data_IF_911142172078
#
_entry.id   IF_911142172078
#
_cell.length_a   1.000
_cell.length_b   1.000
_cell.length_c   1.000
_cell.angle_alpha   90.00
_cell.angle_beta   90.00
_cell.angle_gamma   90.00
#
_symmetry.space_group_name_H-M   'P 1'
#
loop_
_entity.id
_entity.type
_entity.pdbx_description
1 polymer ?
#
# COMPACT_ATOMS: atom_id res chain seq x y z
N UNK A 1 -6.04 -5.52 -35.01
CA UNK A 1 -6.60 -4.33 -34.11
C UNK A 1 -6.64 -4.68 -32.82
N UNK A 2 -5.52 -4.41 -32.18
CA UNK A 2 -5.38 -5.10 -31.09
C UNK A 2 -5.79 -3.73 -29.73
N UNK A 3 -6.80 -4.53 -29.23
CA UNK A 3 -7.16 -3.72 -28.24
C UNK A 3 -6.80 -3.87 -26.70
N UNK A 4 -6.18 -2.30 -26.65
CA UNK A 4 -5.16 -2.44 -24.88
C UNK A 4 -6.08 -2.15 -24.43
N UNK A 5 -6.58 -3.30 -23.27
CA UNK A 5 -7.30 -3.36 -22.18
C UNK A 5 -6.31 -2.47 -20.69
N UNK A 6 -6.44 -1.26 -21.27
CA UNK A 6 -6.51 -0.68 -20.02
C UNK A 6 -7.07 -0.90 -19.14
N UNK A 7 -6.63 -1.28 -17.99
CA UNK A 7 -7.14 -1.81 -16.58
C UNK A 7 -7.40 -0.05 -15.47
N UNK A 8 -8.21 0.19 -15.79
CA UNK A 8 -8.46 1.52 -14.80
C UNK A 8 -8.71 1.01 -13.64
N UNK A 9 -7.60 0.95 -12.74
CA UNK A 9 -7.51 0.91 -11.32
C UNK A 9 -8.76 1.60 -10.54
N UNK A 10 -9.82 1.06 -10.45
CA UNK A 10 -11.28 1.35 -9.32
C UNK A 10 -10.76 1.64 -7.81
N UNK A 11 -9.96 3.14 -7.98
CA UNK A 11 -9.49 3.40 -6.37
C UNK A 11 -11.59 3.28 -5.72
N UNK A 12 -11.65 2.60 -4.98
CA UNK A 12 -12.26 2.78 -4.04
C UNK A 12 -12.96 3.92 -3.47
N UNK A 13 -13.65 4.69 -3.56
CA UNK A 13 -13.54 6.35 -2.75
C UNK A 13 -13.80 5.75 -1.26
N UNK A 14 -14.41 4.59 -1.12
CA UNK A 14 -15.04 4.60 0.22
C UNK A 14 -13.64 3.89 1.18
N UNK A 15 -12.82 3.28 0.67
CA UNK A 15 -11.49 2.80 1.61
C UNK A 15 -10.93 4.21 2.87
N UNK A 16 -10.97 3.68 3.82
CA UNK A 16 -10.32 4.51 4.42
C UNK A 16 -8.62 4.60 4.42
N UNK A 17 -7.98 5.62 3.90
CA UNK A 17 -6.36 6.07 4.33
C UNK A 17 -6.06 6.02 5.67
N UNK A 18 -5.04 4.67 5.95
CA UNK A 18 -4.38 4.79 7.50
C UNK A 18 -2.92 5.08 7.25
N UNK A 19 -2.43 6.17 7.92
CA UNK A 19 -1.25 6.00 8.27
C UNK A 19 -0.64 5.47 9.47
N UNK A 20 0.64 4.76 9.44
CA UNK A 20 1.39 3.81 10.89
C UNK A 20 2.43 4.52 11.21
N UNK A 21 2.19 5.55 11.94
CA UNK A 21 4.10 6.24 12.28
C UNK A 21 4.27 5.97 13.72
N UNK A 22 5.61 6.51 14.19
CA UNK A 22 5.82 5.83 15.60
C UNK A 22 7.86 6.14 15.84
N UNK A 23 8.28 5.93 16.56
CA UNK A 23 9.54 6.01 16.98
C UNK A 23 10.08 4.67 16.24
N UNK A 24 12.00 5.06 16.25
CA UNK A 24 12.30 3.90 15.64
C UNK A 24 12.17 2.75 16.23
N UNK A 25 12.07 1.21 16.45
CA UNK A 25 12.19 -0.25 16.56
C UNK A 25 10.90 0.08 17.88
N UNK A 26 9.46 0.51 17.57
CA UNK A 26 8.44 0.44 18.25
C UNK A 26 7.45 -1.01 17.76
N UNK A 27 8.08 -1.76 17.14
CA UNK A 27 7.26 -2.85 16.51
C UNK A 27 6.28 -2.48 14.89
N UNK A 28 6.56 -1.00 14.09
CA UNK A 28 5.79 -1.09 13.21
C UNK A 28 6.05 -1.33 12.25
N UNK A 29 6.37 -2.32 11.67
CA UNK A 29 7.25 -3.49 10.51
C UNK A 29 6.05 -4.86 11.05
N UNK A 30 5.84 -5.25 12.17
CA UNK A 30 5.41 -6.65 13.08
C UNK A 30 3.95 -5.65 12.96
N UNK A 31 3.25 -4.86 13.38
CA UNK A 31 2.34 -4.92 13.25
C UNK A 31 1.66 -4.34 12.01
N UNK A 32 2.36 -3.88 11.05
CA UNK A 32 2.13 -3.84 9.61
C UNK A 32 1.82 -5.35 8.60
N UNK A 33 2.90 -6.19 9.10
CA UNK A 33 2.48 -7.59 9.02
C UNK A 33 1.40 -8.41 9.36
N UNK A 34 0.97 -8.32 10.34
CA UNK A 34 -0.11 -9.21 11.22
C UNK A 34 -1.14 -7.67 10.72
N UNK A 35 -1.62 -6.88 10.29
CA UNK A 35 -2.65 -6.31 9.42
C UNK A 35 -2.69 -6.83 7.58
N UNK A 36 -1.74 -6.68 7.47
CA UNK A 36 -1.46 -6.99 5.77
C UNK A 36 -0.97 -8.37 5.24
N UNK A 37 -0.82 -9.27 6.17
CA UNK A 37 -0.09 -10.73 5.70
C UNK A 37 0.64 -10.34 4.84
N UNK A 38 0.55 -11.37 3.74
CA UNK A 38 1.28 -11.94 2.81
C UNK A 38 1.62 -11.33 1.65
N UNK A 39 0.39 -10.40 1.04
CA UNK A 39 0.53 -9.98 -0.13
C UNK A 39 0.42 -8.15 0.04
N UNK A 40 1.50 -7.89 -0.20
CA UNK A 40 1.66 -6.15 0.07
C UNK A 40 2.35 -5.93 -1.34
N UNK A 41 2.59 -4.70 -1.75
CA UNK A 41 2.57 -3.25 -2.87
C UNK A 41 4.00 -2.53 -1.86
N UNK A 42 5.02 -2.75 -2.45
CA UNK A 42 6.20 -1.81 -1.65
C UNK A 42 6.71 -0.98 -3.06
N UNK A 43 6.74 0.17 -2.44
CA UNK A 43 7.58 1.69 -3.10
C UNK A 43 8.34 2.16 -2.48
N UNK A 44 9.24 2.79 -3.27
CA UNK A 44 9.89 3.76 -2.91
C UNK A 44 9.05 5.49 -2.69
N UNK A 45 9.72 6.27 -2.07
CA UNK A 45 8.95 7.57 -1.99
C UNK A 45 9.68 8.59 -3.44
N UNK A 46 8.78 9.35 -4.08
CA UNK A 46 9.31 9.74 -5.24
C UNK A 46 9.99 10.71 -5.02
N UNK A 47 11.33 10.81 -5.57
CA UNK A 47 12.28 11.87 -5.38
C UNK A 47 13.21 12.06 -4.28
N UNK A 48 13.15 10.85 -3.75
CA UNK A 48 14.41 10.22 -2.99
C UNK A 48 15.12 9.43 -3.13
#
# INVERSE_FOLDING_TARGET
MHQHHKKTGTTDKNTPRIALVGNPNVGKSSIFSLLTGRYVTVSNYPGT
#
